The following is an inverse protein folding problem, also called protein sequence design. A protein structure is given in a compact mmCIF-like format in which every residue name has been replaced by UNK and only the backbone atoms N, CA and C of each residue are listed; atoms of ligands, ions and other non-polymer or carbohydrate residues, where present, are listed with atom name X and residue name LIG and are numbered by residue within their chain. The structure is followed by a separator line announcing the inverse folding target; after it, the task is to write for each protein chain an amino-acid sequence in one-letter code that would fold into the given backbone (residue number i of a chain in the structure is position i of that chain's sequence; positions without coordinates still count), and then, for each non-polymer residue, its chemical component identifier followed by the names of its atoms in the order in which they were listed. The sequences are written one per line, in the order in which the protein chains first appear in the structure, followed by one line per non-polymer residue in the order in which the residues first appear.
data_IF_860042369383
#
_entry.id   IF_860042369383
#
_cell.length_a   1.000
_cell.length_b   1.000
_cell.length_c   1.000
_cell.angle_alpha   90.00
_cell.angle_beta   90.00
_cell.angle_gamma   90.00
#
_symmetry.space_group_name_H-M   'P 1'
#
loop_
_entity.id
_entity.type
_entity.pdbx_description
1 polymer ?
#
# COMPACT_ATOMS: atom_id res chain seq x y z
N UNK A 1 1.77 -2.72 5.06
CA UNK A 1 2.53 -1.70 4.55
C UNK A 1 1.08 -2.17 3.18
N UNK A 2 0.66 -2.89 2.75
CA UNK A 2 -0.89 -3.25 1.53
C UNK A 2 -1.08 -1.93 1.93
N UNK A 3 -2.05 -1.50 3.27
CA UNK A 3 -2.88 -0.13 3.27
C UNK A 3 -2.41 0.72 2.71
N UNK A 4 -1.29 0.88 3.65
CA UNK A 4 -0.34 2.41 3.34
C UNK A 4 -0.03 2.32 1.25
N UNK A 5 0.04 1.30 0.97
CA UNK A 5 -0.31 1.53 -0.99
C UNK A 5 -1.52 1.78 -1.41
N UNK A 6 -1.94 1.22 -0.81
CA UNK A 6 -3.88 1.36 -0.96
C UNK A 6 -4.60 2.68 -0.42
N UNK A 7 -3.68 3.57 -0.08
CA UNK A 7 -4.00 4.84 0.55
C UNK A 7 -3.35 5.92 -0.67
N UNK A 8 -2.93 5.37 -1.67
CA UNK A 8 -1.89 5.96 -2.41
C UNK A 8 -0.40 6.76 -2.00
N UNK A 9 -0.02 6.21 -1.12
CA UNK A 9 1.26 6.91 -0.58
C UNK A 9 1.96 6.29 -1.40
N UNK A 10 2.97 7.05 -1.23
CA UNK A 10 4.37 7.32 -2.71
C UNK A 10 5.23 6.26 -1.21
N UNK A 11 6.11 5.57 -2.00
CA UNK A 11 7.29 5.02 -1.14
C UNK A 11 7.96 5.58 -0.39
N UNK A 12 8.47 6.81 -0.29
CA UNK A 12 8.85 8.34 0.14
C UNK A 12 7.79 8.31 1.01
N UNK A 13 7.03 8.37 1.19
CA UNK A 13 6.32 9.14 2.34
C UNK A 13 5.97 8.01 3.39
N UNK A 14 5.75 6.33 2.55
CA UNK A 14 5.46 5.15 3.59
C UNK A 14 6.89 4.97 4.36
N UNK A 15 8.29 5.46 3.65
CA UNK A 15 9.65 5.00 4.16
C UNK A 15 9.72 6.58 5.37
N UNK A 16 9.09 7.61 5.30
CA UNK A 16 8.85 8.72 6.56
C UNK A 16 7.91 8.13 7.25
N UNK A 17 6.99 7.88 7.24
CA UNK A 17 5.59 7.30 7.99
C UNK A 17 6.16 6.37 9.02
N UNK A 18 6.88 5.37 8.29
CA UNK A 18 7.64 4.31 9.39
C UNK A 18 8.63 3.94 9.94
N UNK A 19 9.50 5.51 9.41
CA UNK A 19 10.65 5.77 10.10
C UNK A 19 11.49 4.62 9.13
N UNK A 20 11.46 4.34 8.14
CA UNK A 20 12.27 3.19 7.28
C UNK A 20 13.28 3.75 6.08
N UNK A 21 13.88 3.64 6.21
CA UNK A 21 15.30 3.73 4.73
C UNK A 21 13.91 3.61 3.35
N UNK A 22 13.97 4.19 2.40
CA UNK A 22 13.53 3.82 0.93
C UNK A 22 13.33 2.42 0.42
N UNK A 23 14.96 1.82 0.38
CA UNK A 23 15.17 0.77 -0.18
C UNK A 23 14.67 -0.63 0.78
N UNK A 24 14.44 0.05 2.12
CA UNK A 24 13.24 -1.16 2.57
C UNK A 24 12.66 -1.11 2.56
N UNK A 25 11.83 -0.13 2.44
CA UNK A 25 10.08 -0.23 1.64
C UNK A 25 9.85 -0.52 0.66
N UNK A 26 11.15 -0.40 -0.61
CA UNK A 26 11.24 -0.90 -1.95
C UNK A 26 11.00 -2.65 -1.43
N UNK A 27 11.79 -3.04 -1.07
CA UNK A 27 11.93 -4.41 -0.38
C UNK A 27 10.29 -4.84 -0.12
N UNK A 28 9.67 -4.55 0.76
CA UNK A 28 9.15 -4.67 1.36
C UNK A 28 7.49 -4.94 0.67
N UNK A 29 7.33 -3.80 -0.50
CA UNK A 29 6.70 -3.18 -1.55
C UNK A 29 6.83 -4.83 -3.15
N UNK A 30 8.53 -4.85 -3.34
CA UNK A 30 8.16 -6.01 -4.06
C UNK A 30 7.66 -7.52 -3.56
N UNK A 31 8.13 -7.61 -2.11
CA UNK A 31 7.73 -8.80 -1.12
C UNK A 31 5.92 -8.76 -0.94
N UNK A 32 5.57 -7.66 -1.00
CA UNK A 32 4.06 -7.39 -1.05
C UNK A 32 3.54 -8.22 -2.39
N UNK A 33 3.88 -7.41 -3.60
CA UNK A 33 3.77 -7.96 -4.56
C UNK A 33 3.77 -9.42 -5.07
N UNK A 34 5.32 -10.03 -4.75
CA UNK A 34 5.09 -11.57 -4.72
C UNK A 34 4.39 -12.09 -4.03
N UNK A 35 3.87 -11.98 -2.58
CA UNK A 35 2.79 -12.56 -1.74
C UNK A 35 2.06 -12.76 -2.70
N UNK A 36 1.25 -11.33 -2.98
CA UNK A 36 -0.03 -11.30 -4.29
C UNK A 36 -0.33 -11.72 -5.21
N UNK A 37 0.44 -11.87 -5.74
CA UNK A 37 1.50 -12.31 -7.17
C UNK A 37 0.81 -11.42 -8.12
N UNK A 38 1.12 -9.77 -8.33
CA UNK A 38 0.89 -8.97 -9.14
C UNK A 38 2.43 -8.47 -9.30
N UNK A 39 2.18 -7.49 -10.41
CA UNK A 39 4.03 -6.73 -10.82
C UNK A 39 3.32 -5.54 -10.71
N UNK A 40 2.43 -4.57 -10.07
CA UNK A 40 2.37 -3.18 -10.07
C UNK A 40 1.75 -2.24 -8.95
N UNK A 41 1.60 -1.45 -8.60
CA UNK A 41 0.70 -0.86 -7.40
C UNK A 41 -0.57 -0.80 -8.03
N UNK A 42 -0.59 -0.21 -9.35
CA UNK A 42 -2.25 -0.89 -9.48
C UNK A 42 -2.94 -2.05 -9.41
N UNK A 43 -1.79 -3.18 -9.63
CA UNK A 43 -2.23 -4.06 -9.36
C UNK A 43 -2.86 -4.55 -8.28
N UNK A 44 -1.81 -4.00 -7.66
CA UNK A 44 -2.22 -4.49 -5.82
C UNK A 44 -3.13 -3.60 -5.53
N UNK A 45 -3.43 -2.32 -5.78
CA UNK A 45 -4.70 -1.78 -5.49
C UNK A 45 -6.02 -2.44 -5.95
N UNK A 46 -6.12 -2.95 -7.09
CA UNK A 46 -7.43 -3.88 -7.79
C UNK A 46 -7.52 -5.10 -7.03
N UNK A 47 -6.45 -5.82 -6.40
CA UNK A 47 -6.19 -6.91 -6.16
C UNK A 47 -6.65 -7.02 -4.39
N UNK A 48 -6.72 -5.31 -3.84
CA UNK A 48 -7.27 -5.13 -2.78
C UNK A 48 -8.67 -5.04 -2.53
N UNK A 49 -8.72 -4.57 -3.78
CA UNK A 49 -10.75 -3.74 -4.08
C UNK A 49 -11.62 -5.30 -4.22
N UNK A 50 -10.51 -6.21 -5.02
CA UNK A 50 -11.55 -7.06 -4.98
C UNK A 50 -11.99 -8.05 -3.52
N UNK A 51 -10.66 -8.10 -2.65
CA UNK A 51 -10.92 -8.41 -1.83
C UNK A 51 -11.70 -7.71 -0.25
N UNK A 52 -11.72 -6.47 -0.52
CA UNK A 52 -12.63 -5.64 0.28
C UNK A 52 -11.27 -5.13 1.72
N UNK A 53 -10.02 -5.15 1.10
CA UNK A 53 -9.10 -5.23 2.22
C UNK A 53 -8.32 -3.45 2.36
N UNK A 54 -9.51 -2.78 2.29
CA UNK A 54 -9.07 -1.06 2.23
C UNK A 54 -8.91 -1.18 3.68
N UNK A 55 -8.03 -0.83 4.33
CA UNK A 55 -7.90 0.02 5.86
C UNK A 55 -8.40 2.11 5.52
N UNK A 56 -9.66 2.27 5.27
CA UNK A 56 -10.29 3.18 4.32
C UNK A 56 -11.90 3.19 4.60
N UNK A 57 -12.71 3.00 4.75
CA UNK A 57 -13.91 2.98 5.75
C UNK A 57 -14.41 3.66 6.78
N UNK A 58 -12.92 4.73 7.26
CA UNK A 58 -13.07 5.86 8.88
C UNK A 58 -12.75 6.99 8.09
N UNK A 59 -12.36 7.72 6.89
CA UNK A 59 -12.79 8.85 6.54
C UNK A 59 -12.94 9.34 5.67
N UNK A 60 -14.73 9.56 5.38
CA UNK A 60 -15.16 10.21 4.85
C UNK A 60 -16.67 10.55 5.53
N UNK A 61 -16.34 11.62 6.46
CA UNK A 61 -17.91 11.79 7.10
C UNK A 61 -17.07 13.68 7.75
N UNK A 62 -16.19 14.28 7.02
CA UNK A 62 -16.44 15.95 7.39
C UNK A 62 -16.24 16.81 5.92
N UNK A 63 -18.07 16.33 6.20
CA UNK A 63 -19.12 17.75 5.49
C UNK A 63 -20.26 17.81 6.28
#
# INVERSE_FOLDING_TARGET
MLGLICEGLPDKKIATRLNLAPNTVRNHVAMVYSKLDVHSRSEAIVWARERGLFAGERQSKKG
#
